data_IF_372480516890
#
_entry.id   IF_372480516890
#
_cell.length_a   1.000
_cell.length_b   1.000
_cell.length_c   1.000
_cell.angle_alpha   90.00
_cell.angle_beta   90.00
_cell.angle_gamma   90.00
#
_symmetry.space_group_name_H-M   'P 1'
#
loop_
_entity.id
_entity.type
_entity.pdbx_description
1 polymer ?
#
# COMPACT_ATOMS: atom_id res chain seq x y z
N UNK A 1 -49.03 -1.84 -0.73
CA UNK A 1 -47.96 -2.88 -1.60
C UNK A 1 -48.11 -2.26 -2.90
N UNK A 2 -47.04 -2.39 -3.28
CA UNK A 2 -46.84 -1.64 -4.30
C UNK A 2 -47.37 -2.72 -5.96
N UNK A 3 -47.53 -2.45 -6.70
CA UNK A 3 -48.04 -2.81 -7.82
C UNK A 3 -47.10 -3.90 -8.49
N UNK A 4 -47.83 -4.86 -8.90
CA UNK A 4 -46.46 -5.66 -10.14
C UNK A 4 -46.01 -4.61 -11.04
N UNK A 5 -47.32 -3.96 -11.64
CA UNK A 5 -46.50 -3.08 -12.73
C UNK A 5 -45.58 -1.85 -12.14
N UNK A 6 -45.50 -1.63 -11.08
CA UNK A 6 -44.78 -0.64 -11.01
C UNK A 6 -43.27 -1.10 -10.44
N UNK A 7 -43.48 -2.19 -10.13
CA UNK A 7 -42.02 -3.12 -9.73
C UNK A 7 -41.66 -3.45 -11.07
N UNK A 8 -42.18 -3.80 -11.82
CA UNK A 8 -41.57 -4.08 -13.48
C UNK A 8 -41.56 -3.03 -13.96
N UNK A 9 -41.74 -1.69 -13.69
CA UNK A 9 -41.15 -0.59 -14.54
C UNK A 9 -40.01 -0.27 -13.27
N UNK A 10 -39.90 -0.23 -12.45
CA UNK A 10 -38.29 0.22 -11.68
C UNK A 10 -37.45 -0.84 -11.78
N UNK A 11 -37.71 -2.47 -11.83
CA UNK A 11 -36.86 -3.24 -12.74
C UNK A 11 -36.25 -2.93 -14.03
N UNK A 12 -36.92 -3.00 -14.88
CA UNK A 12 -36.91 -2.31 -15.96
C UNK A 12 -35.39 -1.40 -16.47
N UNK A 13 -35.67 -0.24 -15.28
CA UNK A 13 -35.46 1.27 -15.23
C UNK A 13 -33.48 0.76 -14.60
N UNK A 14 -33.72 -0.30 -14.14
CA UNK A 14 -32.06 -0.82 -12.79
C UNK A 14 -31.43 -1.17 -14.20
N UNK A 15 -32.02 -2.57 -14.84
CA UNK A 15 -31.46 -3.63 -15.48
C UNK A 15 -30.83 -2.53 -17.35
N UNK A 16 -31.71 -1.32 -17.34
CA UNK A 16 -31.11 -0.48 -18.64
C UNK A 16 -30.05 0.45 -18.10
N UNK A 17 -29.71 0.84 -16.74
CA UNK A 17 -29.23 1.93 -16.19
C UNK A 17 -27.53 0.44 -16.08
N UNK A 18 -28.20 -0.55 -15.21
CA UNK A 18 -26.71 -1.64 -15.51
C UNK A 18 -25.87 -1.79 -16.35
N UNK A 19 -26.78 -1.84 -17.75
CA UNK A 19 -26.82 -2.60 -18.80
C UNK A 19 -25.51 -1.30 -19.74
N UNK A 20 -26.18 0.19 -19.37
CA UNK A 20 -25.54 1.02 -19.98
C UNK A 20 -23.92 1.44 -19.55
N UNK A 21 -24.28 1.02 -17.99
CA UNK A 21 -23.20 1.73 -16.94
C UNK A 21 -21.85 0.64 -17.11
N UNK A 22 -22.34 -0.58 -16.94
CA UNK A 22 -21.06 -1.72 -16.94
C UNK A 22 -20.18 -2.04 -18.09
N UNK A 23 -20.22 -1.97 -19.68
CA UNK A 23 -19.57 -2.19 -20.10
C UNK A 23 -18.55 -0.72 -20.16
N UNK A 24 -18.84 0.60 -19.80
CA UNK A 24 -18.02 1.75 -18.92
C UNK A 24 -16.95 1.27 -17.94
N UNK A 25 -17.76 1.10 -17.02
CA UNK A 25 -17.09 -0.06 -16.04
C UNK A 25 -15.71 -0.76 -16.04
N UNK A 26 -15.88 -2.32 -16.94
CA UNK A 26 -15.49 -3.16 -17.52
C UNK A 26 -14.37 -2.63 -18.15
N UNK A 27 -14.46 -1.76 -19.01
CA UNK A 27 -13.45 -1.11 -19.82
C UNK A 27 -12.21 -0.66 -18.71
N UNK A 28 -12.84 0.42 -18.07
CA UNK A 28 -11.62 1.15 -17.22
C UNK A 28 -11.06 0.27 -15.76
N UNK A 29 -11.65 -1.06 -15.93
CA UNK A 29 -11.07 -2.06 -15.10
C UNK A 29 -9.86 -2.98 -15.83
N UNK A 30 -10.49 -2.84 -17.31
CA UNK A 30 -9.39 -3.80 -17.94
C UNK A 30 -7.92 -2.78 -18.63
N UNK A 31 -8.35 -1.67 -18.40
CA UNK A 31 -7.47 -0.24 -18.63
C UNK A 31 -6.62 -0.59 -17.75
N UNK A 32 -6.56 -0.72 -16.11
CA UNK A 32 -6.04 -0.93 -14.70
C UNK A 32 -5.35 -1.90 -15.24
N UNK A 33 -6.03 -3.30 -15.33
CA UNK A 33 -5.27 -4.89 -15.70
C UNK A 33 -3.63 -3.93 -16.49
N UNK A 34 -4.34 -3.83 -17.69
CA UNK A 34 -2.98 -3.27 -18.72
C UNK A 34 -1.75 -2.73 -18.00
N UNK A 35 -2.49 -1.65 -17.30
CA UNK A 35 -1.39 -1.17 -16.94
C UNK A 35 -0.62 -1.19 -15.39
N UNK A 36 -0.56 -2.22 -14.95
CA UNK A 36 -0.37 -2.53 -13.54
C UNK A 36 -0.46 -3.90 -13.18
N UNK A 37 -0.57 -4.75 -14.49
CA UNK A 37 -0.06 -6.43 -14.69
C UNK A 37 1.17 -6.95 -14.33
N UNK A 38 2.17 -5.69 -14.74
CA UNK A 38 3.76 -6.16 -14.82
C UNK A 38 4.48 -5.85 -12.82
N UNK A 39 3.32 -4.78 -12.52
CA UNK A 39 3.93 -4.31 -11.09
C UNK A 39 3.10 -5.31 -10.20
N UNK A 40 1.62 -5.83 -10.40
CA UNK A 40 0.81 -6.49 -9.29
C UNK A 40 0.11 -7.72 -10.13
N UNK A 41 1.07 -8.51 -10.41
CA UNK A 41 0.37 -9.59 -11.52
C UNK A 41 -1.45 -10.41 -11.26
N UNK A 42 -1.03 -10.87 -9.34
CA UNK A 42 -2.18 -11.33 -8.84
C UNK A 42 -3.32 -10.67 -8.76
N UNK A 43 -3.54 -9.59 -8.30
CA UNK A 43 -4.85 -8.69 -7.95
C UNK A 43 -5.68 -8.26 -9.64
N UNK A 44 -4.53 -8.46 -10.91
CA UNK A 44 -4.89 -7.71 -12.07
C UNK A 44 -5.84 -9.49 -12.62
N UNK A 45 -4.46 -10.72 -12.34
CA UNK A 45 -4.99 -11.84 -12.92
C UNK A 45 -6.77 -12.32 -12.17
N UNK A 46 -6.95 -12.55 -10.95
CA UNK A 46 -8.20 -12.05 -10.28
C UNK A 46 -8.79 -11.47 -10.64
N UNK A 47 -9.26 -10.34 -11.81
CA UNK A 47 -10.15 -9.83 -11.86
C UNK A 47 -10.57 -10.43 -13.50
N UNK A 48 -9.36 -10.74 -14.15
CA UNK A 48 -9.55 -11.14 -15.53
C UNK A 48 -10.42 -12.75 -15.34
N UNK A 49 -9.73 -13.07 -14.28
CA UNK A 49 -10.09 -14.55 -13.82
C UNK A 49 -12.19 -14.32 -13.43
N UNK A 50 -12.57 -13.56 -12.53
CA UNK A 50 -13.84 -12.88 -12.31
C UNK A 50 -14.24 -12.78 -13.47
N UNK A 51 -13.66 -11.80 -14.76
CA UNK A 51 -14.17 -11.72 -16.09
C UNK A 51 -15.05 -12.41 -16.48
N UNK A 52 -13.62 -13.64 -16.51
CA UNK A 52 -14.32 -14.75 -17.80
C UNK A 52 -15.24 -15.65 -16.97
N UNK A 53 -15.04 -15.66 -15.50
CA UNK A 53 -16.03 -16.68 -14.82
C UNK A 53 -17.49 -16.03 -15.22
N UNK A 54 -17.54 -15.27 -15.51
CA UNK A 54 -19.05 -13.66 -16.07
C UNK A 54 -19.57 -13.80 -16.65
N UNK A 55 -18.59 -14.91 -17.95
CA UNK A 55 -19.34 -14.38 -19.22
C UNK A 55 -18.84 -12.92 -19.82
N UNK A 56 -18.08 -12.42 -19.26
CA UNK A 56 -17.86 -10.94 -20.24
C UNK A 56 -16.61 -11.42 -21.19
N UNK A 57 -16.99 -10.34 -22.27
CA UNK A 57 -16.02 -10.87 -23.32
C UNK A 57 -16.07 -9.18 -24.40
N UNK A 58 -14.60 -9.14 -24.10
CA UNK A 58 -14.21 -7.58 -24.48
C UNK A 58 -14.54 -7.04 -23.25
N UNK A 59 -15.81 -5.90 -23.82
CA UNK A 59 -16.25 -4.96 -22.48
C UNK A 59 -17.98 -5.41 -22.19
N UNK A 60 -18.46 -6.20 -22.72
CA UNK A 60 -19.97 -6.65 -22.55
C UNK A 60 -19.65 -8.24 -21.86
N UNK A 61 -21.04 -8.16 -20.93
CA UNK A 61 -21.49 -9.22 -20.28
C UNK A 61 -22.56 -9.63 -21.08
N UNK A 62 -21.65 -11.01 -21.70
CA UNK A 62 -22.48 -12.51 -22.61
C UNK A 62 -23.73 -12.85 -21.72
N UNK A 63 -24.97 -12.63 -22.11
CA UNK A 63 -25.83 -12.89 -21.28
C UNK A 63 -26.77 -14.15 -22.21
N UNK A 64 -27.24 -15.33 -21.64
CA UNK A 64 -28.00 -16.47 -22.54
C UNK A 64 -29.23 -16.10 -23.09
N UNK A 65 -30.02 -14.94 -22.03
CA UNK A 65 -30.95 -14.21 -22.81
C UNK A 65 -30.55 -12.74 -22.42
N UNK A 66 -30.94 -12.18 -24.21
CA UNK A 66 -31.10 -11.02 -24.34
C UNK A 66 -32.52 -10.18 -23.47
N UNK A 67 -32.20 -9.35 -23.03
CA UNK A 67 -32.97 -8.22 -22.25
C UNK A 67 -33.92 -7.98 -22.75
N UNK A 68 -34.85 -8.07 -22.53
CA UNK A 68 -36.21 -7.58 -23.07
C UNK A 68 -37.33 -7.42 -21.96
N UNK A 69 -38.05 -5.81 -22.35
CA UNK A 69 -39.54 -5.38 -21.69
C UNK A 69 -39.89 -6.62 -21.85
N UNK A 70 -40.90 -7.25 -22.05
CA UNK A 70 -41.78 -8.44 -22.49
C UNK A 70 -41.23 -9.66 -21.16
N UNK A 71 -39.90 -9.66 -21.05
CA UNK A 71 -39.31 -10.30 -19.71
C UNK A 71 -40.23 -10.78 -18.62
N UNK A 72 -40.13 -12.56 -18.00
CA UNK A 72 -40.99 -12.47 -17.16
C UNK A 72 -40.30 -11.63 -15.86
N UNK A 73 -41.20 -11.01 -14.83
CA UNK A 73 -40.57 -10.35 -13.60
C UNK A 73 -39.50 -11.31 -12.67
N UNK A 74 -39.73 -12.34 -13.08
CA UNK A 74 -38.59 -13.49 -12.15
C UNK A 74 -37.34 -13.40 -12.38
N UNK A 75 -37.23 -13.42 -13.98
CA UNK A 75 -36.06 -13.43 -14.95
C UNK A 75 -35.25 -12.10 -14.83
N UNK A 76 -36.46 -10.92 -14.70
CA UNK A 76 -35.93 -9.58 -14.94
C UNK A 76 -35.14 -9.36 -13.38
N UNK A 77 -35.16 -9.87 -12.60
CA UNK A 77 -34.62 -10.18 -11.05
C UNK A 77 -33.54 -10.79 -10.81
N UNK A 78 -33.61 -12.15 -11.47
CA UNK A 78 -32.76 -12.62 -11.94
C UNK A 78 -31.44 -11.86 -12.82
N UNK A 79 -31.96 -11.34 -13.62
CA UNK A 79 -31.15 -10.35 -14.44
C UNK A 79 -30.43 -9.56 -13.69
N UNK A 80 -31.21 -8.91 -12.98
CA UNK A 80 -30.87 -7.57 -12.17
C UNK A 80 -29.68 -7.65 -11.20
N UNK A 81 -30.07 -8.95 -10.55
CA UNK A 81 -28.87 -9.46 -9.20
C UNK A 81 -28.03 -10.43 -10.15
N UNK A 82 -27.62 -10.63 -11.39
CA UNK A 82 -26.15 -11.11 -12.05
C UNK A 82 -25.92 -9.75 -12.34
N UNK A 83 -26.00 -8.63 -13.16
CA UNK A 83 -25.62 -7.70 -13.73
C UNK A 83 -25.02 -6.94 -12.07
N UNK A 84 -25.76 -6.70 -11.28
CA UNK A 84 -25.10 -6.08 -9.91
C UNK A 84 -24.14 -6.80 -9.63
N UNK A 85 -24.24 -8.34 -9.24
CA UNK A 85 -23.02 -8.94 -9.01
C UNK A 85 -22.19 -8.57 -9.87
N UNK A 86 -21.71 -8.53 -11.12
CA UNK A 86 -20.94 -8.31 -11.85
C UNK A 86 -20.14 -6.86 -11.71
N UNK A 87 -21.60 -5.95 -11.65
CA UNK A 87 -20.89 -4.53 -10.88
C UNK A 87 -19.89 -4.20 -10.17
N UNK A 88 -20.26 -4.93 -8.79
CA UNK A 88 -20.16 -5.32 -7.79
C UNK A 88 -18.58 -6.05 -7.49
N UNK A 89 -18.22 -7.20 -8.34
CA UNK A 89 -17.35 -7.95 -8.38
C UNK A 89 -16.18 -7.04 -9.23
N UNK A 90 -16.22 -6.23 -10.40
CA UNK A 90 -15.52 -5.29 -10.99
C UNK A 90 -14.94 -4.37 -10.12
N UNK A 91 -16.07 -3.58 -8.99
CA UNK A 91 -15.20 -2.55 -8.24
C UNK A 91 -14.83 -2.87 -7.12
N UNK A 92 -14.93 -4.00 -6.70
CA UNK A 92 -14.30 -4.37 -5.71
C UNK A 92 -12.81 -4.85 -6.07
N UNK A 93 -12.47 -5.66 -6.69
CA UNK A 93 -11.30 -6.01 -7.44
C UNK A 93 -10.49 -4.45 -8.19
N UNK A 94 -11.34 -3.75 -8.58
CA UNK A 94 -10.65 -2.79 -8.97
C UNK A 94 -10.32 -1.71 -7.93
N UNK A 95 -10.62 -1.56 -6.88
CA UNK A 95 -10.30 -1.35 -5.25
C UNK A 95 -9.22 -1.59 -4.87
N UNK A 96 -9.19 -2.99 -5.10
CA UNK A 96 -7.80 -4.69 -4.84
C UNK A 96 -6.41 -3.69 -5.50
N UNK A 97 -6.65 -3.84 -6.49
CA UNK A 97 -5.71 -3.38 -7.65
C UNK A 97 -4.66 -2.03 -7.23
N UNK A 98 -5.89 -1.20 -7.15
CA UNK A 98 -5.56 0.63 -6.53
C UNK A 98 -4.69 0.17 -5.21
N UNK A 99 -5.43 -0.80 -4.37
CA UNK A 99 -5.20 -0.65 -2.82
C UNK A 99 -3.34 -1.23 -2.93
N UNK A 100 -3.27 -2.24 -3.82
CA UNK A 100 -2.16 -3.32 -3.74
C UNK A 100 -0.98 -2.57 -4.75
N UNK A 101 -1.03 -1.84 -5.22
CA UNK A 101 -0.16 -0.78 -6.12
C UNK A 101 0.31 0.11 -5.62
N UNK A 102 -0.63 1.02 -4.23
CA UNK A 102 -0.27 1.76 -3.91
C UNK A 102 0.66 1.43 -2.43
N UNK A 103 0.67 0.35 -2.40
CA UNK A 103 1.50 -0.43 -1.10
C UNK A 103 2.43 -0.89 -1.77
N UNK A 104 2.94 -1.42 -3.26
CA UNK A 104 3.94 -1.57 -3.67
C UNK A 104 4.98 -0.57 -3.89
N UNK A 105 4.22 0.28 -4.42
CA UNK A 105 4.96 2.13 -4.29
C UNK A 105 5.57 2.46 -3.13
N UNK A 106 4.61 2.15 -2.30
CA UNK A 106 5.60 2.82 -0.83
C UNK A 106 6.49 2.08 -0.46
N UNK A 107 6.08 0.70 -0.58
CA UNK A 107 7.63 -0.52 -0.37
C UNK A 107 8.58 -0.07 -1.30
N UNK A 108 8.52 0.38 -2.35
CA UNK A 108 9.87 0.18 -3.43
C UNK A 108 10.64 1.96 -2.60
N UNK A 109 9.69 2.58 -2.14
CA UNK A 109 10.23 3.95 -1.76
C UNK A 109 10.93 3.72 -0.40
N UNK A 110 10.18 2.49 0.38
CA UNK A 110 11.17 2.41 1.59
C UNK A 110 12.62 1.71 1.31
N UNK A 111 12.38 0.38 0.66
CA UNK A 111 13.39 -0.27 0.05
C UNK A 111 14.93 0.88 -0.67
N UNK A 112 14.37 1.87 -1.45
CA UNK A 112 15.60 2.71 -1.80
C UNK A 112 15.84 3.02 -0.60
N UNK A 113 15.14 4.12 0.13
CA UNK A 113 15.87 4.64 1.15
C UNK A 113 16.98 3.99 2.51
N UNK A 114 16.46 2.64 2.18
CA UNK A 114 16.98 1.98 2.88
C UNK A 114 18.73 1.25 2.54
N UNK A 115 18.48 1.29 1.17
CA UNK A 115 19.60 0.73 0.64
C UNK A 115 20.74 1.92 0.36
N UNK A 116 20.02 3.28 0.14
CA UNK A 116 20.88 4.67 0.41
C UNK A 116 21.52 4.86 1.51
N UNK A 117 20.73 4.51 2.87
CA UNK A 117 21.52 4.24 3.88
C UNK A 117 22.59 3.68 4.14
N UNK A 118 22.36 2.46 3.73
CA UNK A 118 23.61 1.31 3.38
C UNK A 118 24.53 1.57 2.89
N UNK A 119 24.72 1.87 1.52
CA UNK A 119 25.49 2.68 0.84
C UNK A 119 26.23 3.83 1.42
N UNK A 120 25.87 4.44 2.33
CA UNK A 120 26.89 5.77 3.07
C UNK A 120 26.98 5.14 4.50
N UNK A 121 26.64 4.11 4.28
CA UNK A 121 27.30 3.67 5.99
C UNK A 121 28.73 3.25 5.63
N UNK A 122 28.42 2.00 4.69
CA UNK A 122 29.55 1.90 3.81
C UNK A 122 31.39 2.44 3.86
N UNK A 123 30.21 3.48 2.80
CA UNK A 123 31.32 4.59 2.02
C UNK A 123 31.75 5.39 3.82
N UNK A 124 31.16 5.46 4.34
CA UNK A 124 31.73 6.20 5.85
C UNK A 124 32.71 5.02 6.62
N UNK A 125 32.63 3.72 6.34
CA UNK A 125 33.45 2.76 7.35
C UNK A 125 34.63 2.53 6.15
N UNK A 126 34.32 2.53 5.27
CA UNK A 126 35.21 2.73 4.24
C UNK A 126 36.36 3.88 4.38
N UNK A 127 35.52 4.75 4.76
CA UNK A 127 36.36 5.92 5.00
C UNK A 127 37.44 6.58 6.21
N UNK A 128 36.68 5.35 7.32
CA UNK A 128 37.56 4.80 8.60
C UNK A 128 38.62 4.20 8.74
N UNK A 129 38.54 3.04 7.84
CA UNK A 129 39.66 2.54 7.27
C UNK A 129 40.57 3.00 6.78
N UNK A 130 40.35 3.58 5.53
CA UNK A 130 41.35 4.29 5.06
C UNK A 130 42.36 5.42 6.35
N UNK A 131 41.69 5.95 7.19
CA UNK A 131 42.26 6.85 7.99
C UNK A 131 43.26 6.17 9.07
N UNK A 132 42.74 4.51 9.38
CA UNK A 132 43.50 3.57 10.39
C UNK A 132 45.13 3.25 9.57
N UNK A 133 44.82 2.78 8.68
CA UNK A 133 46.26 2.77 7.58
C UNK A 133 47.31 3.75 7.26
N UNK A 134 46.81 4.84 7.62
CA UNK A 134 48.19 5.56 7.46
C UNK A 134 48.32 6.69 8.61
N UNK A 135 48.66 5.83 10.01
CA UNK A 135 49.06 6.67 10.81
C UNK A 135 50.12 7.67 10.36
N UNK A 136 50.06 8.75 10.57
CA UNK A 136 51.15 10.40 10.15
C UNK A 136 52.36 9.58 10.60
N UNK A 137 53.02 8.93 9.98
CA UNK A 137 54.77 9.36 10.00
C UNK A 137 55.45 10.61 9.78
N UNK A 138 55.49 11.50 10.78
CA UNK A 138 56.30 12.32 11.06
C UNK A 138 56.44 13.74 11.82
N UNK A 139 56.87 13.57 12.81
CA UNK A 139 58.24 13.37 13.37
C UNK A 139 58.80 13.64 14.99
N UNK A 140 59.49 12.36 14.91
CA UNK A 140 61.01 12.42 16.35
C UNK A 140 61.68 13.40 16.70
N UNK A 141 62.11 13.62 18.10
CA UNK A 141 63.29 14.41 18.92
C UNK A 141 62.98 15.56 18.60
N UNK A 142 63.22 16.43 20.21
CA UNK A 142 64.06 17.07 21.00
C UNK A 142 63.89 16.80 23.14
N UNK A 143 65.07 15.99 23.34
CA UNK A 143 65.17 16.14 24.73
C UNK A 143 65.70 17.41 24.98
N UNK A 144 65.26 18.08 26.25
CA UNK A 144 66.00 18.63 26.74
C UNK A 144 65.36 20.00 27.70
N UNK A 145 65.38 19.73 29.09
CA UNK A 145 64.49 20.24 30.33
C UNK A 145 65.05 21.97 30.45
N UNK A 146 64.81 22.57 31.45
CA UNK A 146 63.58 22.41 32.38
C UNK A 146 63.10 23.85 33.06
N UNK A 147 61.62 23.93 33.66
CA UNK A 147 61.28 24.89 34.46
C UNK A 147 61.02 26.62 34.58
N UNK A 148 59.66 26.47 34.57
CA UNK A 148 59.38 27.37 35.57
C UNK A 148 57.84 27.48 35.88
N UNK A 149 56.87 27.46 36.52
CA UNK A 149 55.86 28.45 37.62
C UNK A 149 54.74 28.89 36.76
N UNK A 150 53.73 28.34 37.55
CA UNK A 150 52.31 29.26 37.87
C UNK A 150 50.90 29.78 37.17
N UNK A 151 50.11 28.99 37.60
CA UNK A 151 48.72 29.53 37.17
C UNK A 151 47.89 27.79 36.79
N UNK A 152 47.28 27.49 38.15
CA UNK A 152 45.53 28.06 38.63
C UNK A 152 44.95 28.58 37.18
N UNK A 153 43.85 27.59 37.41
CA UNK A 153 42.81 27.06 37.84
C UNK A 153 41.73 25.96 36.69
N UNK A 154 41.15 24.89 36.84
CA UNK A 154 40.44 24.45 37.59
C UNK A 154 39.81 23.77 37.32
N UNK A 155 39.76 22.11 38.19
CA UNK A 155 39.10 21.22 38.06
C UNK A 155 38.01 20.89 38.59
N UNK A 156 36.97 20.56 38.12
CA UNK A 156 35.85 19.87 38.60
C UNK A 156 35.64 18.31 38.13
N UNK A 157 35.97 17.41 38.52
CA UNK A 157 35.46 16.26 38.39
C UNK A 157 33.81 16.16 38.84
N UNK A 158 33.29 15.15 37.90
CA UNK A 158 32.58 14.01 38.12
C UNK A 158 32.41 12.94 37.30
N UNK A 159 32.97 12.16 37.83
CA UNK A 159 32.70 10.34 37.21
C UNK A 159 31.20 10.21 37.58
N UNK A 160 30.70 8.95 36.79
CA UNK A 160 29.71 8.00 36.96
C UNK A 160 28.94 7.53 35.86
N UNK A 161 27.97 6.63 35.31
CA UNK A 161 28.29 5.03 35.87
C UNK A 161 27.88 4.51 34.84
N UNK A 162 28.29 3.61 34.33
CA UNK A 162 27.85 2.41 33.22
C UNK A 162 27.11 1.06 33.91
N UNK A 163 26.25 1.07 34.53
CA UNK A 163 25.49 0.17 35.72
C UNK A 163 24.67 -0.77 34.41
N UNK A 164 25.27 -2.43 34.45
CA UNK A 164 24.12 -2.76 33.71
C UNK A 164 23.07 -3.62 34.96
N UNK A 165 21.85 -3.91 33.60
CA UNK A 165 21.04 -5.03 34.19
C UNK A 165 19.69 -4.96 33.29
N UNK A 166 18.64 -5.87 33.11
CA UNK A 166 18.72 -6.76 33.01
C UNK A 166 17.58 -6.87 32.09
N UNK A 167 17.15 -8.35 31.45
CA UNK A 167 15.42 -8.55 30.94
C UNK A 167 14.32 -8.37 31.64
N UNK A 168 13.22 -7.99 31.07
CA UNK A 168 12.12 -9.05 31.16
C UNK A 168 10.67 -8.19 31.12
N UNK A 169 10.14 -9.35 30.43
CA UNK A 169 8.65 -9.65 30.32
C UNK A 169 7.44 -8.54 29.74
N UNK A 170 7.19 -9.36 28.56
CA UNK A 170 5.99 -8.02 27.81
C UNK A 170 4.90 -8.46 28.63
N UNK A 171 3.74 -7.84 28.37
CA UNK A 171 2.30 -7.93 28.02
C UNK A 171 1.33 -6.69 27.54
N UNK A 172 0.52 -6.82 26.51
CA UNK A 172 -0.77 -5.97 25.74
C UNK A 172 -0.97 -4.60 26.38
N UNK A 173 -0.74 -3.83 25.41
CA UNK A 173 -1.63 -3.04 25.34
C UNK A 173 -2.87 -2.88 24.30
N UNK A 174 -3.93 -2.86 24.39
CA UNK A 174 -4.91 -2.68 23.58
C UNK A 174 -5.24 -0.97 23.01
N UNK A 175 -4.76 -1.01 21.50
CA UNK A 175 -4.95 0.41 20.47
C UNK A 175 -6.43 0.25 20.40
N UNK A 176 -7.50 0.08 21.24
CA UNK A 176 -8.94 0.44 21.00
C UNK A 176 -8.44 2.45 20.98
N UNK A 177 -8.83 2.96 20.79
CA UNK A 177 -9.47 4.56 20.91
C UNK A 177 -8.08 5.50 19.52
N UNK A 178 -8.02 5.19 18.56
CA UNK A 178 -7.99 6.71 17.80
C UNK A 178 -9.69 7.73 17.55
N UNK A 179 -9.55 8.49 18.24
CA UNK A 179 -10.69 9.16 17.79
C UNK A 179 -10.99 10.57 16.63
N UNK A 180 -10.57 9.94 15.62
CA UNK A 180 -10.69 11.47 14.57
C UNK A 180 -11.25 10.92 13.48
N UNK A 181 -12.66 11.80 13.09
CA UNK A 181 -13.73 12.01 11.88
C UNK A 181 -14.95 11.69 12.47
N UNK A 182 -15.37 12.90 13.44
CA UNK A 182 -16.48 13.35 13.35
C UNK A 182 -16.70 15.12 12.65
N UNK A 183 -16.57 15.18 11.60
CA UNK A 183 -17.45 16.25 10.62
C UNK A 183 -17.54 15.50 9.65
N UNK A 184 -18.69 14.84 9.31
CA UNK A 184 -19.52 15.59 7.84
C UNK A 184 -20.98 14.61 8.02
N UNK A 185 -21.70 15.49 8.63
CA UNK A 185 -23.20 15.77 8.41
C UNK A 185 -23.53 16.40 9.37
#
# INVERSE_FOLDING_TARGET
MVSDAEKELFLNKEIETLQKNLPSLIKKALGLVKKRQETIPEPCDNLVSFLARNKVVGNEVQMEEAYSMDMPLNKKAELKRRLKTIEDGVNYRKYMIETEYTQHLEAQEKMKAEQKKAEEMQKEEEKKEAETLFPEQTKEESEGAPLKSDGATESEEVISEIGKKEEETGKTAAFDELPILKEIL
#
